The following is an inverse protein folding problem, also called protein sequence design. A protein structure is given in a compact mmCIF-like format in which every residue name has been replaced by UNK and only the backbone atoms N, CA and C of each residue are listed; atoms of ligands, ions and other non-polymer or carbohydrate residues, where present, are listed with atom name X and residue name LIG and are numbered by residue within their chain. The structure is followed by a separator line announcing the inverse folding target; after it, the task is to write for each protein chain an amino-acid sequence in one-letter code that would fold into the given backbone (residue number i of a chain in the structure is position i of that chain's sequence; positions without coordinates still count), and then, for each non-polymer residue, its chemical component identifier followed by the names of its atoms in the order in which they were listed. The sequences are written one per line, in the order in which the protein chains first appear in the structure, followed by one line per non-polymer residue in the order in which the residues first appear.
data_IF_454098962943
#
_entry.id   IF_454098962943
#
_cell.length_a   1.000
_cell.length_b   1.000
_cell.length_c   1.000
_cell.angle_alpha   90.00
_cell.angle_beta   90.00
_cell.angle_gamma   90.00
#
_symmetry.space_group_name_H-M   'P 1'
#
loop_
_entity.id
_entity.type
_entity.pdbx_description
1 polymer ?
#
# COMPACT_ATOMS: atom_id res chain seq x y z
N UNK A 1 -30.35 -3.76 33.77
CA UNK A 1 -29.93 -3.64 32.13
C UNK A 1 -28.99 -3.68 31.86
N UNK A 2 -28.64 -4.46 31.00
CA UNK A 2 -27.26 -4.95 30.39
C UNK A 2 -26.50 -3.92 29.09
N UNK A 3 -25.69 -2.97 29.42
CA UNK A 3 -25.37 -1.96 28.41
C UNK A 3 -24.43 -3.17 27.34
N UNK A 4 -25.54 -2.97 26.25
CA UNK A 4 -24.91 -3.55 24.89
C UNK A 4 -24.14 -2.57 24.65
N UNK A 5 -22.32 -3.09 24.80
CA UNK A 5 -21.03 -3.11 24.39
C UNK A 5 -21.11 -2.81 23.05
N UNK A 6 -20.76 -1.96 21.93
CA UNK A 6 -20.77 -1.64 20.69
C UNK A 6 -19.38 -2.00 20.32
N UNK A 7 -19.06 -3.41 20.28
CA UNK A 7 -17.39 -3.52 19.75
C UNK A 7 -16.92 -3.41 18.66
N UNK A 8 -17.60 -2.56 17.70
CA UNK A 8 -17.51 -1.82 16.49
C UNK A 8 -16.49 -0.71 16.69
N UNK A 9 -17.59 0.21 17.21
CA UNK A 9 -16.99 1.75 18.38
C UNK A 9 -15.50 2.02 18.90
N UNK A 10 -15.65 0.42 19.68
CA UNK A 10 -14.26 0.32 20.63
C UNK A 10 -13.06 0.04 19.56
N UNK A 11 -13.22 -0.62 18.49
CA UNK A 11 -12.24 -1.46 17.78
C UNK A 11 -11.83 -0.39 16.81
N UNK A 12 -13.03 0.66 16.09
CA UNK A 12 -12.01 1.67 15.52
C UNK A 12 -11.85 2.62 16.15
N UNK A 13 -11.80 2.97 17.64
CA UNK A 13 -11.15 3.88 18.76
C UNK A 13 -9.45 3.26 18.85
N UNK A 14 -9.51 2.30 19.35
CA UNK A 14 -8.43 1.37 19.10
C UNK A 14 -7.67 1.78 18.49
N UNK A 15 -8.00 1.02 16.96
CA UNK A 15 -7.46 1.08 15.67
C UNK A 15 -6.67 2.76 15.46
N UNK A 16 -7.65 4.04 15.62
CA UNK A 16 -7.30 5.22 15.64
C UNK A 16 -6.04 5.30 16.32
N UNK A 17 -6.35 5.32 17.52
CA UNK A 17 -5.06 5.41 18.56
C UNK A 17 -3.54 4.75 18.28
N UNK A 18 -3.86 3.46 17.81
CA UNK A 18 -2.73 2.51 17.18
C UNK A 18 -2.33 3.33 15.81
N UNK A 19 -2.39 3.79 15.36
CA UNK A 19 -1.89 4.62 13.15
C UNK A 19 -1.34 6.00 14.22
N UNK A 20 -2.30 6.47 15.07
CA UNK A 20 -1.78 8.18 15.65
C UNK A 20 -0.38 7.40 16.38
N UNK A 21 -0.13 6.38 17.01
CA UNK A 21 1.15 5.94 17.93
C UNK A 21 1.95 5.67 16.84
N UNK A 22 1.58 4.66 15.60
CA UNK A 22 2.76 3.30 15.43
C UNK A 22 2.77 3.97 13.79
N UNK A 23 1.85 4.55 13.06
CA UNK A 23 1.39 4.93 11.83
C UNK A 23 2.55 5.23 10.91
N UNK A 24 3.32 6.31 11.73
CA UNK A 24 4.61 6.83 11.04
C UNK A 24 5.55 5.82 10.85
N UNK A 25 6.05 4.31 11.33
CA UNK A 25 6.24 4.06 11.83
C UNK A 25 6.49 2.67 10.57
N UNK A 26 4.73 2.27 10.28
CA UNK A 26 4.52 1.78 9.44
C UNK A 26 4.82 2.44 8.02
N UNK A 27 4.86 3.48 8.10
CA UNK A 27 4.85 4.74 6.73
C UNK A 27 6.41 4.08 6.91
N UNK A 28 7.18 4.40 7.53
CA UNK A 28 8.50 4.69 7.23
C UNK A 28 8.99 2.83 6.73
N UNK A 29 8.63 2.22 7.54
CA UNK A 29 9.27 0.70 7.03
C UNK A 29 8.79 0.33 5.61
N UNK A 30 7.55 0.73 5.14
CA UNK A 30 6.69 1.02 3.69
C UNK A 30 7.85 1.33 3.05
N UNK A 31 8.49 2.86 3.09
CA UNK A 31 9.12 3.61 2.11
C UNK A 31 10.29 2.51 1.89
N UNK A 32 10.94 2.22 3.44
CA UNK A 32 12.26 1.54 3.03
C UNK A 32 11.81 0.60 2.57
N UNK A 33 10.86 -0.29 2.46
CA UNK A 33 10.73 -1.27 1.97
C UNK A 33 10.78 -1.54 0.13
N UNK A 34 9.94 -0.16 -0.38
CA UNK A 34 9.41 0.03 -1.74
C UNK A 34 11.00 0.36 -2.20
N UNK A 35 11.99 1.11 -1.73
CA UNK A 35 12.87 1.58 -1.85
C UNK A 35 14.17 1.02 -2.22
N UNK A 36 14.15 -0.24 -1.46
CA UNK A 36 14.96 -1.50 -1.49
C UNK A 36 14.27 -2.28 -2.02
N UNK A 37 13.07 -2.71 -2.59
CA UNK A 37 12.72 -3.60 -3.23
C UNK A 37 12.26 -3.20 -4.75
N UNK A 38 11.94 -2.28 -4.73
CA UNK A 38 11.02 -1.67 -6.41
C UNK A 38 11.91 -0.47 -6.82
N UNK A 39 12.74 -1.07 -8.00
CA UNK A 39 13.62 -0.60 -8.75
C UNK A 39 13.33 0.51 -9.84
N UNK A 40 11.95 0.16 -10.53
CA UNK A 40 11.02 0.73 -11.34
C UNK A 40 10.37 2.41 -10.48
N UNK A 41 10.16 3.25 -11.48
CA UNK A 41 8.92 4.09 -11.15
C UNK A 41 7.59 4.29 -11.44
N UNK A 42 6.44 4.42 -10.24
CA UNK A 42 5.26 3.80 -11.28
C UNK A 42 5.07 4.51 -12.61
N UNK A 43 5.42 5.92 -12.78
CA UNK A 43 5.42 6.71 -14.23
C UNK A 43 5.75 5.97 -15.16
N UNK A 44 7.04 5.20 -14.77
CA UNK A 44 7.76 4.09 -15.92
C UNK A 44 7.10 3.53 -16.21
N UNK A 45 6.51 2.66 -15.37
CA UNK A 45 5.28 1.51 -15.69
C UNK A 45 4.58 1.68 -16.49
N UNK A 46 3.29 3.07 -15.96
CA UNK A 46 2.65 3.71 -16.70
C UNK A 46 2.46 3.77 -18.34
N UNK A 47 3.69 4.29 -18.39
CA UNK A 47 3.92 5.23 -19.66
C UNK A 47 4.55 3.75 -20.54
N UNK A 48 4.74 2.35 -20.06
CA UNK A 48 4.90 1.15 -20.55
C UNK A 48 3.59 0.61 -21.00
N UNK A 49 2.75 0.68 -19.90
CA UNK A 49 1.32 0.04 -20.20
C UNK A 49 0.67 0.84 -20.69
N UNK A 50 0.84 1.72 -20.80
CA UNK A 50 0.21 2.56 -22.37
C UNK A 50 0.88 2.67 -23.93
N UNK A 51 2.41 2.22 -23.90
CA UNK A 51 2.78 1.83 -24.79
C UNK A 51 2.24 0.77 -25.63
N UNK A 52 2.10 -0.13 -24.71
CA UNK A 52 2.01 -1.35 -24.31
C UNK A 52 0.54 -1.24 -25.62
N UNK A 53 -0.60 -0.53 -25.17
CA UNK A 53 -2.28 -0.69 -25.51
C UNK A 53 -1.93 0.44 -26.79
N UNK A 54 -0.99 0.75 -27.46
CA UNK A 54 -1.00 1.69 -28.65
C UNK A 54 -0.90 0.59 -29.52
N UNK A 55 -0.43 -0.77 -29.43
CA UNK A 55 0.41 -1.83 -30.68
C UNK A 55 -0.57 -2.66 -30.54
N UNK A 56 -1.29 -2.69 -29.35
CA UNK A 56 -2.70 -4.36 -29.10
C UNK A 56 -3.83 -3.15 -29.65
N UNK A 57 -4.96 -3.88 -29.88
CA UNK A 57 -6.42 -3.25 -30.13
C UNK A 57 -7.41 -2.86 -29.21
N UNK A 58 -6.55 -2.82 -28.14
CA UNK A 58 -6.95 -3.15 -26.47
C UNK A 58 -7.48 -1.70 -26.12
N UNK A 59 -8.75 -1.96 -25.49
CA UNK A 59 -9.74 -0.76 -25.09
C UNK A 59 -8.95 0.25 -23.80
N UNK A 60 -9.15 1.30 -24.70
CA UNK A 60 -9.17 2.81 -23.55
C UNK A 60 -8.39 2.31 -21.79
N UNK A 61 -6.91 2.97 -21.42
CA UNK A 61 -6.32 3.09 -20.89
C UNK A 61 -7.16 3.75 -19.33
N UNK A 62 -7.44 2.50 -18.62
CA UNK A 62 -8.56 2.68 -17.58
C UNK A 62 -7.23 2.96 -16.13
N UNK A 63 -7.00 3.96 -14.96
CA UNK A 63 -5.82 3.88 -14.26
C UNK A 63 -6.42 3.14 -13.28
N UNK A 64 -7.74 2.64 -13.14
CA UNK A 64 -8.13 1.97 -11.96
C UNK A 64 -7.87 0.45 -12.38
N UNK A 65 -8.07 0.24 -13.72
CA UNK A 65 -7.68 -1.39 -13.85
C UNK A 65 -6.21 -1.48 -13.71
N UNK A 66 -5.29 -0.24 -14.00
CA UNK A 66 -4.01 -0.55 -14.14
C UNK A 66 -2.80 -0.43 -12.50
N UNK A 67 -3.90 0.51 -11.50
CA UNK A 67 -3.93 0.54 -10.46
C UNK A 67 -3.97 -0.71 -9.64
N UNK A 68 -5.02 -1.33 -10.01
CA UNK A 68 -5.24 -2.70 -9.29
C UNK A 68 -4.49 -4.09 -9.77
N UNK A 69 -3.94 -3.73 -10.92
CA UNK A 69 -3.13 -4.75 -11.45
C UNK A 69 -1.50 -4.73 -10.86
N UNK A 70 -1.30 -3.75 -10.47
CA UNK A 70 0.27 -2.98 -9.49
C UNK A 70 -0.13 -3.54 -8.04
N UNK A 71 -1.31 -3.63 -7.84
CA UNK A 71 -1.65 -3.79 -6.41
C UNK A 71 -1.69 -5.13 -6.21
N UNK A 72 -2.35 -6.26 -7.24
CA UNK A 72 -2.12 -7.50 -7.04
C UNK A 72 -0.65 -8.06 -7.46
N UNK A 73 0.02 -7.24 -7.98
CA UNK A 73 1.71 -7.83 -8.12
C UNK A 73 2.44 -7.37 -6.74
N UNK A 74 2.46 -6.55 -6.78
CA UNK A 74 3.05 -5.99 -5.50
C UNK A 74 2.22 -7.17 -4.38
N UNK A 75 0.74 -7.23 -4.31
CA UNK A 75 0.30 -8.29 -2.82
C UNK A 75 1.31 -9.75 -3.01
N UNK A 76 1.35 -10.18 -4.85
CA UNK A 76 1.85 -11.73 -5.23
C UNK A 76 3.20 -12.03 -4.86
N UNK A 77 3.96 -10.71 -5.12
CA UNK A 77 5.55 -10.64 -5.16
C UNK A 77 6.06 -10.42 -3.68
N UNK A 78 5.45 -9.33 -2.55
CA UNK A 78 6.15 -9.35 -1.68
C UNK A 78 4.96 -8.89 -0.39
N UNK A 79 3.53 -9.30 -0.71
CA UNK A 79 2.33 -8.84 0.15
C UNK A 79 2.87 -9.69 1.62
N UNK A 80 3.47 -11.24 1.39
CA UNK A 80 3.45 -12.42 2.49
C UNK A 80 4.69 -12.06 3.12
N UNK A 81 5.79 -10.92 2.22
CA UNK A 81 7.22 -11.15 2.64
C UNK A 81 7.27 -9.63 4.11
N UNK A 82 6.35 -8.65 3.56
CA UNK A 82 6.51 -7.14 4.23
C UNK A 82 5.56 -7.69 5.21
N UNK A 83 4.39 -8.68 4.96
CA UNK A 83 3.68 -8.95 6.64
C UNK A 83 4.22 -9.61 7.46
N UNK A 84 5.05 -10.17 7.53
CA UNK A 84 5.94 -10.98 7.92
C UNK A 84 7.07 -10.38 8.88
N UNK A 85 7.53 -9.39 7.53
CA UNK A 85 8.52 -8.17 8.56
C UNK A 85 7.92 -7.66 9.45
N UNK A 86 6.67 -7.21 9.45
CA UNK A 86 6.13 -6.17 10.20
C UNK A 86 5.92 -6.95 11.63
N UNK A 87 4.89 -8.26 11.80
CA UNK A 87 4.91 -9.23 12.73
C UNK A 87 6.53 -9.55 13.47
N UNK A 88 7.19 -9.36 12.73
CA UNK A 88 8.63 -9.23 13.49
C UNK A 88 9.12 -8.66 14.86
N UNK A 89 7.68 -7.56 14.75
CA UNK A 89 8.17 -6.00 15.27
C UNK A 89 7.35 -6.18 16.49
N UNK A 90 7.88 -6.05 17.73
CA UNK A 90 7.77 -6.02 19.42
C UNK A 90 6.22 -5.24 19.69
N UNK A 91 6.17 -3.84 18.39
CA UNK A 91 5.15 -3.17 18.55
C UNK A 91 3.94 -3.09 17.80
N UNK A 92 4.05 -4.40 16.68
CA UNK A 92 3.04 -4.66 15.64
C UNK A 92 1.73 -5.62 16.47
N UNK A 93 0.53 -4.74 16.13
CA UNK A 93 -0.63 -5.86 16.17
C UNK A 93 -1.57 -6.10 14.81
N UNK A 94 -1.73 -7.24 14.44
CA UNK A 94 -2.04 -7.41 13.03
C UNK A 94 -3.57 -7.96 13.25
N UNK A 95 -4.23 -7.65 14.39
CA UNK A 95 -5.37 -7.31 14.71
C UNK A 95 -6.12 -6.06 14.35
N UNK A 96 -5.35 -4.55 14.20
CA UNK A 96 -5.33 -3.43 14.03
C UNK A 96 -5.04 -3.27 12.08
N UNK A 97 -4.02 -4.12 11.82
CA UNK A 97 -3.56 -3.86 10.32
C UNK A 97 -3.87 -5.35 9.79
N UNK A 98 -4.65 -5.00 8.89
CA UNK A 98 -4.67 -6.20 7.84
C UNK A 98 -3.87 -6.35 6.83
N UNK A 99 -3.57 -7.59 5.68
CA UNK A 99 -2.47 -7.45 4.79
C UNK A 99 -2.79 -6.62 3.59
N UNK A 100 -4.43 -6.70 3.21
CA UNK A 100 -4.75 -5.76 2.33
C UNK A 100 -4.65 -4.26 2.29
N UNK A 101 -4.12 -3.60 3.68
CA UNK A 101 -4.37 -1.76 4.44
C UNK A 101 -3.23 -2.13 4.03
N UNK A 102 -2.32 -3.00 3.97
CA UNK A 102 -0.56 -2.78 4.31
C UNK A 102 -0.22 -2.59 2.77
N UNK A 103 -1.16 -3.38 1.67
CA UNK A 103 -0.72 -3.09 -0.09
C UNK A 103 -0.82 -1.99 -0.18
N UNK A 104 -2.67 -1.62 0.30
CA UNK A 104 -2.77 -0.11 -0.17
C UNK A 104 -1.95 0.54 0.24
N UNK A 105 -0.81 1.12 1.68
CA UNK A 105 -0.34 1.96 2.05
C UNK A 105 1.34 1.79 0.95
N UNK A 106 1.27 0.46 0.72
CA UNK A 106 2.17 0.35 -0.53
C UNK A 106 2.34 0.67 -1.62
N UNK A 107 1.08 0.53 -2.48
CA UNK A 107 0.77 1.40 -3.43
C UNK A 107 1.03 2.74 -3.62
N UNK A 108 -0.29 3.03 -2.42
CA UNK A 108 -0.28 5.05 -2.52
C UNK A 108 1.12 5.08 -1.87
N UNK A 109 1.84 5.12 -1.34
CA UNK A 109 2.86 5.35 -1.04
C UNK A 109 4.51 5.58 -2.41
N UNK A 110 4.22 4.04 -3.18
CA UNK A 110 4.85 4.00 -4.56
C UNK A 110 4.27 4.92 -5.61
N UNK A 111 2.61 5.59 -5.39
CA UNK A 111 2.43 6.67 -6.77
C UNK A 111 2.77 7.75 -6.59
N UNK A 112 2.56 8.28 -4.99
CA UNK A 112 3.22 9.65 -4.16
C UNK A 112 4.56 9.74 -4.17
N UNK A 113 4.93 8.98 -3.92
CA UNK A 113 7.12 8.63 -4.10
C UNK A 113 7.44 8.98 -5.79
N UNK A 114 6.78 8.45 -6.25
CA UNK A 114 6.85 8.95 -7.86
C UNK A 114 6.96 10.34 -8.29
N UNK A 115 5.89 10.88 -7.45
CA UNK A 115 5.40 12.44 -7.72
C UNK A 115 6.25 12.82 -7.21
N UNK A 116 6.97 12.69 -6.00
CA UNK A 116 8.18 13.81 -5.73
C UNK A 116 9.63 13.55 -6.36
N UNK A 117 9.78 12.78 -7.65
CA UNK A 117 11.04 13.06 -8.24
C UNK A 117 10.56 14.24 -9.35
N UNK A 118 8.97 14.44 -9.98
CA UNK A 118 9.07 15.02 -10.84
C UNK A 118 9.17 16.12 -10.66
N UNK A 119 8.80 16.69 -9.32
CA UNK A 119 8.80 17.98 -8.93
C UNK A 119 10.34 19.19 -8.71
N UNK A 120 11.53 18.07 -9.12
CA UNK A 120 12.94 18.21 -8.88
C UNK A 120 13.72 18.97 -10.34
N UNK A 121 12.94 18.86 -11.53
CA UNK A 121 13.04 19.09 -13.03
C UNK A 121 12.45 20.47 -13.31
#
# INVERSE_FOLDING_TARGET
MGTVINFTIYRKKARKQYMAKYGRRIERLVQNFIRHNVECDFQQLAEEYQAGQQDGDMVSWDYVQFRDIVAEALDQVYGAALYEQLKTQPWFDGTMIHKDELIDMCLTTFILGSCHSAAKT
#
